data_IF_492098087022
#
_entry.id   IF_492098087022
#
_cell.length_a   1.000
_cell.length_b   1.000
_cell.length_c   1.000
_cell.angle_alpha   90.00
_cell.angle_beta   90.00
_cell.angle_gamma   90.00
#
_symmetry.space_group_name_H-M   'P 1'
#
loop_
_entity.id
_entity.type
_entity.pdbx_description
1 polymer ?
#
# COMPACT_ATOMS: atom_id res chain seq x y z
N UNK A 1 22.19 1.76 -12.64
CA UNK A 1 23.49 0.91 -11.73
C UNK A 1 22.61 -0.35 -10.70
N UNK A 2 22.37 -0.01 -9.30
CA UNK A 2 21.53 -0.75 -8.78
C UNK A 2 20.01 -0.85 -9.46
N UNK A 3 19.59 -0.34 -9.60
CA UNK A 3 17.69 -0.33 -9.96
C UNK A 3 18.16 -1.20 -11.29
N UNK A 4 19.29 -0.84 -12.43
CA UNK A 4 19.01 -1.66 -13.40
C UNK A 4 19.39 -3.47 -13.06
N UNK A 5 20.29 -3.49 -12.29
CA UNK A 5 19.96 -4.60 -11.79
C UNK A 5 19.25 -5.83 -11.25
N UNK A 6 18.36 -4.93 -10.37
CA UNK A 6 17.33 -5.49 -9.66
C UNK A 6 16.42 -5.31 -11.16
N UNK A 7 16.29 -4.51 -11.40
CA UNK A 7 15.04 -4.70 -12.50
C UNK A 7 15.50 -5.88 -13.55
N UNK A 8 16.50 -6.01 -13.97
CA UNK A 8 16.94 -7.78 -14.83
C UNK A 8 16.72 -8.64 -13.84
N UNK A 9 16.93 -9.02 -12.47
CA UNK A 9 16.22 -10.13 -11.90
C UNK A 9 14.94 -10.37 -11.62
N UNK A 10 14.43 -11.31 -12.19
CA UNK A 10 12.92 -11.14 -11.98
C UNK A 10 12.55 -12.06 -10.28
N UNK A 11 13.56 -12.71 -9.85
CA UNK A 11 13.09 -12.99 -8.47
C UNK A 11 13.75 -12.18 -7.74
N UNK A 12 14.05 -10.70 -7.97
CA UNK A 12 13.98 -9.29 -7.04
C UNK A 12 12.93 -8.45 -6.97
N UNK A 13 12.61 -7.64 -6.27
CA UNK A 13 12.00 -6.37 -6.26
C UNK A 13 11.94 -5.32 -5.83
N UNK A 14 12.08 -4.22 -6.29
CA UNK A 14 12.88 -2.46 -5.69
C UNK A 14 11.35 -1.79 -5.25
N UNK A 15 11.63 -1.15 -4.44
CA UNK A 15 10.64 -0.30 -3.59
C UNK A 15 11.15 0.80 -3.05
N UNK A 16 10.27 1.88 -2.32
CA UNK A 16 11.04 3.11 -2.00
C UNK A 16 9.98 3.32 -0.72
N UNK A 17 10.15 3.76 0.32
CA UNK A 17 9.40 4.48 1.54
C UNK A 17 9.89 6.11 1.27
N UNK A 18 11.56 6.10 1.02
CA UNK A 18 11.85 7.38 1.13
C UNK A 18 12.09 7.85 -0.15
N UNK A 19 12.40 9.32 -0.54
CA UNK A 19 12.93 9.62 -2.44
C UNK A 19 14.34 9.54 -2.00
N UNK A 20 15.07 9.24 -0.87
CA UNK A 20 16.44 8.57 -1.60
C UNK A 20 16.95 7.07 -1.27
N UNK A 21 15.78 6.51 -1.09
CA UNK A 21 16.61 5.35 -0.80
C UNK A 21 16.00 4.21 -1.73
N UNK A 22 16.31 3.07 -1.63
CA UNK A 22 15.76 1.79 -2.49
C UNK A 22 16.18 0.66 -2.10
N UNK A 23 14.75 0.29 -1.10
CA UNK A 23 14.67 -1.19 -1.18
C UNK A 23 15.19 -2.75 -1.89
N UNK A 24 15.46 -3.57 -1.76
CA UNK A 24 15.62 -4.99 -2.13
C UNK A 24 15.14 -5.53 -1.65
N UNK A 25 13.66 -6.51 -2.14
CA UNK A 25 13.52 -7.82 -1.59
C UNK A 25 13.58 -8.80 -2.79
N UNK A 26 13.09 -10.09 -2.12
CA UNK A 26 12.32 -10.53 -3.06
C UNK A 26 11.22 -10.15 -3.92
N UNK A 27 10.80 -11.08 -4.89
CA UNK A 27 9.46 -10.76 -5.95
C UNK A 27 8.05 -10.76 -5.05
N UNK A 28 8.27 -11.62 -3.53
CA UNK A 28 6.87 -12.33 -3.10
C UNK A 28 6.92 -11.83 -1.87
N UNK A 29 7.99 -11.01 -1.77
CA UNK A 29 8.43 -10.08 0.01
C UNK A 29 7.57 -8.41 -0.46
N UNK A 30 6.68 -8.61 -0.15
CA UNK A 30 5.91 -7.41 -0.70
C UNK A 30 4.27 -6.84 0.19
N UNK A 31 3.82 -5.91 0.59
CA UNK A 31 2.95 -5.38 1.58
C UNK A 31 1.76 -6.06 1.30
N UNK A 32 1.56 -6.19 -0.13
CA UNK A 32 0.11 -7.01 -0.96
C UNK A 32 0.32 -8.37 -0.28
N UNK A 33 1.77 -8.81 -0.13
CA UNK A 33 1.10 -10.58 0.28
C UNK A 33 0.94 -10.70 1.72
N UNK A 34 1.63 -9.57 2.25
CA UNK A 34 1.85 -9.28 3.81
C UNK A 34 -0.05 -9.16 4.02
N UNK A 35 -0.81 -8.61 3.87
CA UNK A 35 -2.04 -8.21 3.58
C UNK A 35 -3.14 -9.86 3.27
N UNK A 36 -3.05 -10.22 2.78
CA UNK A 36 -3.31 -11.58 1.68
C UNK A 36 -2.85 -12.65 3.09
N UNK A 37 -1.85 -12.90 3.63
CA UNK A 37 -1.17 -13.28 4.57
C UNK A 37 -2.39 -13.26 5.96
N UNK A 38 -2.60 -11.80 6.24
CA UNK A 38 -3.13 -11.40 7.17
C UNK A 38 -4.58 -12.15 7.36
N UNK A 39 -4.98 -11.83 6.09
CA UNK A 39 -6.14 -11.91 5.96
C UNK A 39 -6.86 -13.54 6.06
N UNK A 40 -6.03 -14.15 5.46
CA UNK A 40 -5.95 -15.52 5.63
C UNK A 40 -6.13 -16.27 7.01
N UNK A 41 -4.95 -15.47 8.03
CA UNK A 41 -4.97 -16.27 9.15
C UNK A 41 -6.24 -15.54 9.90
N UNK A 42 -6.61 -14.60 9.91
CA UNK A 42 -7.60 -13.81 10.69
C UNK A 42 -9.09 -14.11 9.72
N UNK A 43 -8.72 -15.15 8.75
CA UNK A 43 -10.49 -15.84 8.42
C UNK A 43 -11.45 -14.19 7.49
N UNK A 44 -10.53 -13.03 7.34
CA UNK A 44 -11.03 -12.04 6.53
C UNK A 44 -10.90 -12.08 5.47
N UNK A 45 -11.66 -11.88 4.52
CA UNK A 45 -11.96 -11.49 3.09
C UNK A 45 -10.63 -10.22 2.61
N UNK A 46 -10.02 -10.42 2.21
CA UNK A 46 -9.55 -8.94 1.18
C UNK A 46 -10.64 -8.12 1.18
N UNK A 47 -11.08 -8.58 0.31
CA UNK A 47 -12.22 -7.32 -0.23
C UNK A 47 -13.18 -6.36 1.16
N UNK A 48 -12.54 -7.50 2.09
CA UNK A 48 -13.69 -6.35 3.24
C UNK A 48 -12.28 -5.66 3.79
N UNK A 49 -11.69 -5.27 3.48
CA UNK A 49 -10.10 -4.51 4.47
C UNK A 49 -10.38 -2.78 3.84
N UNK A 50 -9.60 -2.18 4.64
CA UNK A 50 -9.55 -0.94 3.99
C UNK A 50 -7.72 -0.80 4.48
N UNK A 51 -7.17 -0.39 3.05
CA UNK A 51 -5.16 -0.38 3.33
C UNK A 51 -5.27 1.81 3.14
N UNK A 52 -4.54 2.09 3.73
CA UNK A 52 -3.70 3.60 3.13
C UNK A 52 -2.60 3.09 2.84
N UNK A 53 -2.35 4.03 2.19
CA UNK A 53 -0.92 4.16 1.63
C UNK A 53 -0.51 5.85 0.94
N UNK A 54 0.91 6.29 0.74
CA UNK A 54 1.46 7.08 -0.07
C UNK A 54 2.74 6.97 -0.66
N UNK A 55 3.39 5.78 -1.04
CA UNK A 55 4.35 5.56 -1.46
C UNK A 55 4.87 4.06 -2.26
N UNK A 56 5.68 3.93 -2.90
CA UNK A 56 5.93 2.73 -3.95
C UNK A 56 5.53 1.67 -3.49
N UNK A 57 6.28 1.58 -1.85
CA UNK A 57 6.13 -0.20 -1.17
C UNK A 57 4.97 -0.47 -0.71
N UNK A 58 3.75 0.75 -0.93
CA UNK A 58 2.71 0.29 -0.41
C UNK A 58 1.36 0.25 -2.00
N UNK A 59 2.09 0.56 -3.06
CA UNK A 59 1.27 -0.55 -4.35
C UNK A 59 0.77 -1.41 -4.61
N UNK A 60 1.56 -2.48 -3.62
CA UNK A 60 0.35 -3.50 -4.08
C UNK A 60 -0.38 -4.32 -2.65
N UNK A 61 -0.36 -3.41 -1.32
CA UNK A 61 -1.80 -3.42 -0.29
C UNK A 61 -2.51 -2.40 -1.15
N UNK A 62 -2.40 -1.58 -1.27
CA UNK A 62 -3.43 -0.37 -2.27
C UNK A 62 -4.33 -1.55 -3.51
N UNK A 63 -3.39 -2.38 -4.12
CA UNK A 63 -4.20 -3.35 -5.08
C UNK A 63 -4.93 -4.37 -4.11
N UNK A 64 -4.33 -5.01 -3.44
CA UNK A 64 -5.20 -6.48 -2.55
C UNK A 64 -5.91 -5.71 -2.16
N UNK A 65 -6.14 -4.45 -1.09
CA UNK A 65 -7.15 -4.40 -0.44
C UNK A 65 -8.77 -4.06 -1.13
N UNK A 66 -9.82 -4.44 -0.58
CA UNK A 66 -11.12 -3.89 -0.86
C UNK A 66 -11.27 -2.63 -1.22
N UNK A 67 -10.50 -1.89 -0.16
CA UNK A 67 -10.21 -0.20 -0.71
C UNK A 67 -9.17 0.16 -0.52
N UNK A 68 -8.67 0.30 -1.27
CA UNK A 68 -7.04 1.19 -1.19
C UNK A 68 -7.57 2.53 -1.06
N UNK A 69 -6.57 3.29 -0.22
CA UNK A 69 -7.14 4.47 -0.09
C UNK A 69 -5.70 5.60 0.28
N UNK A 70 -5.13 6.21 -0.82
CA UNK A 70 -4.62 6.82 -1.60
C UNK A 70 -4.52 7.96 -0.22
N UNK A 71 -3.22 8.56 0.37
CA UNK A 71 -2.77 9.81 1.39
C UNK A 71 -2.94 10.90 0.65
N UNK A 72 -3.48 12.01 0.63
CA UNK A 72 -3.28 13.34 0.15
C UNK A 72 -1.75 13.35 -0.39
N UNK A 73 -1.01 13.65 0.53
CA UNK A 73 0.76 13.46 -0.15
C UNK A 73 0.92 12.28 -0.75
N UNK A 74 0.41 11.34 -1.14
CA UNK A 74 1.24 10.18 -1.81
C UNK A 74 1.52 10.54 -3.27
N UNK A 75 1.92 9.62 -3.66
CA UNK A 75 3.41 9.52 -4.87
C UNK A 75 2.15 9.24 -5.95
N UNK A 76 2.27 9.71 -7.09
CA UNK A 76 1.27 9.07 -8.35
C UNK A 76 1.43 7.83 -8.68
N UNK A 77 1.89 6.51 -8.29
CA UNK A 77 2.00 5.54 -8.24
C UNK A 77 1.04 4.78 -7.47
N UNK A 78 0.97 5.62 -6.34
CA UNK A 78 0.10 5.32 -5.22
C UNK A 78 -1.35 5.95 -5.39
N UNK A 79 -1.30 6.45 -5.70
CA UNK A 79 -2.86 6.83 -5.83
C UNK A 79 -3.18 6.14 -7.29
N UNK A 80 -2.38 6.06 -8.33
CA UNK A 80 -2.86 5.11 -9.63
C UNK A 80 -3.75 3.73 -9.06
N UNK A 81 -2.83 3.08 -8.04
CA UNK A 81 -3.23 1.81 -7.52
C UNK A 81 -4.47 1.83 -6.35
N UNK A 82 -4.41 3.22 -6.17
CA UNK A 82 -5.67 3.21 -4.74
C UNK A 82 -7.12 3.62 -5.51
N UNK A 83 -8.36 2.91 -4.67
CA UNK A 83 -9.70 3.19 -4.89
C UNK A 83 -10.32 4.73 -4.90
N UNK A 84 -9.32 5.29 -3.57
CA UNK A 84 -9.93 6.31 -2.78
C UNK A 84 -8.90 7.23 -2.81
N UNK A 85 -9.10 8.60 -1.87
CA UNK A 85 -7.96 9.21 -1.62
C UNK A 85 -8.58 10.22 -0.48
N UNK A 86 -7.66 10.11 0.72
CA UNK A 86 -8.18 11.16 2.05
C UNK A 86 -7.14 12.17 2.14
N UNK A 87 -7.21 13.01 3.23
CA UNK A 87 -6.26 13.74 3.64
C UNK A 87 -4.98 13.25 3.63
N UNK A 88 -4.32 14.32 4.05
CA UNK A 88 -2.41 14.10 4.36
C UNK A 88 -2.88 13.39 5.94
N UNK A 89 -1.25 13.39 5.78
CA UNK A 89 -1.23 12.37 7.53
C UNK A 89 -0.98 13.35 8.29
N UNK A 90 -0.86 15.12 8.08
CA UNK A 90 -0.80 16.23 8.80
C UNK A 90 -2.42 16.39 9.33
N UNK A 91 -3.05 15.97 8.46
CA UNK A 91 -4.47 16.49 8.69
C UNK A 91 -5.17 15.18 8.90
N UNK A 92 -4.86 14.11 9.48
CA UNK A 92 -5.27 12.97 10.20
C UNK A 92 -6.49 12.42 8.90
N UNK A 93 -5.81 12.41 7.85
CA UNK A 93 -6.12 11.43 6.70
C UNK A 93 -6.73 10.63 6.92
N UNK A 94 -6.06 9.64 7.86
CA UNK A 94 -6.56 8.22 8.28
C UNK A 94 -8.05 7.51 9.24
N UNK A 95 -7.87 8.55 10.06
CA UNK A 95 -8.77 8.88 11.21
C UNK A 95 -10.01 9.44 10.50
N UNK A 96 -10.04 10.30 9.46
CA UNK A 96 -11.27 11.42 8.63
C UNK A 96 -11.75 10.29 7.99
N UNK A 97 -11.27 9.98 7.26
CA UNK A 97 -11.73 7.90 6.63
C UNK A 97 -12.32 7.21 7.35
N UNK A 98 -11.80 6.72 8.03
CA UNK A 98 -12.13 5.68 9.41
C UNK A 98 -13.14 5.92 9.86
N UNK A 99 -13.72 7.44 10.70
CA UNK A 99 -14.31 7.50 11.80
C UNK A 99 -15.98 7.26 10.87
N UNK A 100 -16.40 8.33 9.81
CA UNK A 100 -17.41 7.95 8.98
C UNK A 100 -18.03 6.44 9.10
N UNK A 101 -16.95 5.80 9.00
CA UNK A 101 -17.22 4.38 8.24
C UNK A 101 -17.45 3.31 9.35
N UNK A 102 -16.82 3.73 10.90
CA UNK A 102 -16.83 3.17 11.96
C UNK A 102 -18.68 3.78 12.19
N UNK A 103 -18.61 4.68 12.41
CA UNK A 103 -20.36 4.91 12.93
C UNK A 103 -21.21 4.89 12.49
N UNK A 104 -21.27 4.05 11.06
CA UNK A 104 -21.90 3.37 10.43
C UNK A 104 -22.13 2.00 10.58
N UNK A 105 -21.16 1.30 11.18
CA UNK A 105 -21.12 0.02 12.14
C UNK A 105 -22.51 -0.03 13.13
#
# INVERSE_FOLDING_TARGET
QVWAAVDADASLRRASSLPCNVEVTDVSAHKGAGLRWLCAHLGVDAADTVAFGDASNDVTMLEAAGDGVAMANALPEAVAAANHATSSCDDSGVARYLMPLLRAL
#
